data_IF_701791636526
#
_entry.id   IF_701791636526
#
_cell.length_a   1.000
_cell.length_b   1.000
_cell.length_c   1.000
_cell.angle_alpha   90.00
_cell.angle_beta   90.00
_cell.angle_gamma   90.00
#
_symmetry.space_group_name_H-M   'P 1'
#
loop_
_entity.id
_entity.type
_entity.pdbx_description
1 polymer ?
#
# COMPACT_ATOMS: atom_id res chain seq x y z
N UNK A 1 -18.21 -43.68 32.03
CA UNK A 1 -17.98 -41.79 31.79
C UNK A 1 -18.15 -42.04 30.23
N UNK A 2 -19.41 -40.83 30.29
CA UNK A 2 -20.55 -41.10 29.12
C UNK A 2 -19.37 -40.17 27.89
N UNK A 3 -19.61 -41.14 26.46
CA UNK A 3 -19.20 -40.45 25.55
C UNK A 3 -20.57 -40.42 24.36
N UNK A 4 -20.70 -38.70 24.66
CA UNK A 4 -22.32 -38.53 23.79
C UNK A 4 -21.74 -38.37 22.68
N UNK A 5 -22.03 -38.77 21.83
CA UNK A 5 -22.13 -38.37 20.03
C UNK A 5 -23.53 -38.19 19.62
N UNK A 6 -23.66 -37.08 19.14
CA UNK A 6 -25.03 -36.39 18.59
C UNK A 6 -24.86 -36.69 17.30
N UNK A 7 -26.00 -37.79 17.55
CA UNK A 7 -26.90 -37.74 15.89
C UNK A 7 -27.25 -36.55 15.10
N UNK A 8 -26.55 -36.16 14.24
CA UNK A 8 -27.42 -35.80 13.32
C UNK A 8 -28.60 -36.02 12.55
N UNK A 9 -29.49 -35.42 11.75
CA UNK A 9 -31.03 -35.75 12.13
C UNK A 9 -31.29 -37.03 10.82
N UNK A 10 -32.29 -37.90 10.64
CA UNK A 10 -32.22 -38.86 9.32
C UNK A 10 -32.76 -38.81 8.13
N UNK A 11 -32.32 -39.03 7.08
CA UNK A 11 -32.62 -38.98 5.45
C UNK A 11 -34.30 -39.29 5.82
N UNK A 12 -34.65 -37.97 4.68
CA UNK A 12 -36.20 -38.47 4.60
C UNK A 12 -36.25 -38.56 2.82
N UNK A 13 -36.68 -39.57 2.30
CA UNK A 13 -36.91 -40.14 1.14
C UNK A 13 -37.59 -39.30 0.40
N UNK A 14 -37.59 -39.23 -0.86
CA UNK A 14 -37.83 -38.43 -1.58
C UNK A 14 -39.40 -39.28 -2.38
N UNK A 15 -40.78 -38.86 -2.32
CA UNK A 15 -42.07 -39.56 -2.89
C UNK A 15 -42.06 -39.07 -4.19
N UNK A 16 -42.54 -39.55 -4.45
CA UNK A 16 -42.94 -39.62 -6.47
C UNK A 16 -44.30 -39.02 -6.51
N UNK A 17 -44.65 -38.10 -7.48
CA UNK A 17 -46.22 -38.11 -7.93
C UNK A 17 -46.77 -38.66 -9.02
N UNK A 18 -47.75 -38.77 -9.28
CA UNK A 18 -48.45 -39.33 -10.31
C UNK A 18 -48.95 -37.74 -11.01
N UNK A 19 -49.41 -38.02 -12.14
CA UNK A 19 -49.78 -37.05 -13.16
C UNK A 19 -51.57 -37.01 -12.80
N UNK A 20 -52.23 -36.31 -13.54
CA UNK A 20 -53.18 -36.11 -14.59
C UNK A 20 -53.78 -34.54 -14.28
N UNK A 21 -54.46 -34.18 -15.51
CA UNK A 21 -54.09 -32.90 -16.24
C UNK A 21 -55.07 -32.02 -15.65
N UNK A 22 -55.53 -30.27 -16.06
CA UNK A 22 -56.37 -29.82 -16.92
C UNK A 22 -55.90 -28.09 -17.23
N UNK A 23 -56.22 -28.09 -18.20
CA UNK A 23 -55.46 -26.53 -18.66
C UNK A 23 -55.92 -25.11 -17.96
N UNK A 24 -55.05 -24.39 -17.50
CA UNK A 24 -55.58 -22.91 -17.64
C UNK A 24 -53.89 -22.18 -17.68
N UNK A 25 -53.88 -20.66 -18.85
CA UNK A 25 -52.83 -20.14 -18.79
C UNK A 25 -52.32 -19.66 -17.37
N UNK A 26 -51.60 -19.89 -16.37
CA UNK A 26 -50.97 -19.37 -15.80
C UNK A 26 -49.41 -18.59 -16.37
N UNK A 27 -49.88 -17.76 -16.78
CA UNK A 27 -48.25 -16.94 -17.49
C UNK A 27 -46.85 -17.82 -16.17
N UNK A 28 -46.30 -18.11 -17.18
CA UNK A 28 -44.89 -18.50 -16.07
C UNK A 28 -43.85 -17.37 -16.23
N UNK A 29 -44.55 -16.28 -15.19
CA UNK A 29 -43.45 -15.60 -14.80
C UNK A 29 -42.12 -16.41 -14.85
N UNK A 30 -41.05 -15.75 -15.60
CA UNK A 30 -39.44 -16.66 -15.27
C UNK A 30 -38.97 -16.37 -13.53
N UNK A 31 -39.34 -17.49 -12.82
CA UNK A 31 -38.27 -17.32 -11.63
C UNK A 31 -37.05 -16.25 -11.87
N UNK A 32 -36.48 -16.09 -12.89
CA UNK A 32 -35.15 -15.08 -12.82
C UNK A 32 -35.11 -13.27 -12.85
N UNK A 33 -36.76 -13.35 -12.81
CA UNK A 33 -37.06 -11.99 -12.67
C UNK A 33 -37.47 -11.53 -11.27
N UNK A 34 -38.23 -12.39 -10.02
CA UNK A 34 -38.79 -12.57 -8.84
C UNK A 34 -37.45 -11.88 -8.23
N UNK A 35 -36.27 -11.89 -8.41
CA UNK A 35 -35.60 -11.67 -7.26
C UNK A 35 -34.48 -10.01 -7.27
N UNK A 36 -34.95 -9.48 -8.71
CA UNK A 36 -34.28 -8.37 -8.51
C UNK A 36 -34.84 -7.18 -7.90
N UNK A 37 -34.15 -6.14 -7.35
CA UNK A 37 -34.69 -4.65 -7.06
C UNK A 37 -35.49 -3.53 -7.91
N UNK A 38 -36.41 -3.37 -7.61
CA UNK A 38 -37.21 -2.86 -8.78
C UNK A 38 -36.70 -1.47 -8.68
N UNK A 39 -35.93 -1.25 -7.94
CA UNK A 39 -35.13 -0.10 -8.52
C UNK A 39 -33.86 0.49 -9.12
N UNK A 40 -32.56 -0.37 -8.79
CA UNK A 40 -31.57 -0.79 -9.17
C UNK A 40 -31.03 -1.78 -9.38
N UNK A 41 -32.20 -3.19 -10.09
CA UNK A 41 -32.22 -3.83 -11.10
C UNK A 41 -31.39 -5.09 -10.52
N UNK A 42 -30.93 -4.72 -9.60
CA UNK A 42 -29.42 -6.02 -8.78
C UNK A 42 -30.31 -6.95 -8.26
N UNK A 43 -29.84 -7.94 -8.18
CA UNK A 43 -29.85 -9.30 -7.34
C UNK A 43 -30.09 -8.72 -5.83
N UNK A 44 -31.29 -9.55 -5.51
CA UNK A 44 -31.17 -9.11 -4.04
C UNK A 44 -31.09 -10.62 -2.97
N UNK A 45 -30.86 -10.34 -2.03
CA UNK A 45 -30.66 -11.70 -0.97
C UNK A 45 -32.36 -11.85 -0.40
N UNK A 46 -32.28 -13.21 -0.96
CA UNK A 46 -33.67 -13.49 -0.02
C UNK A 46 -33.25 -13.60 2.01
N UNK A 47 -34.42 -12.58 2.26
CA UNK A 47 -34.11 -12.45 4.26
C UNK A 47 -35.41 -13.13 4.66
N UNK A 48 -35.32 -13.70 5.44
CA UNK A 48 -36.40 -14.52 6.36
C UNK A 48 -37.06 -13.47 6.83
N UNK A 49 -39.25 -13.60 6.71
CA UNK A 49 -39.98 -12.72 6.91
C UNK A 49 -39.97 -12.08 7.76
N UNK A 50 -39.62 -13.22 9.02
CA UNK A 50 -39.71 -12.73 10.63
C UNK A 50 -38.85 -11.50 10.85
N UNK A 51 -37.54 -10.96 9.88
CA UNK A 51 -36.22 -10.52 10.11
C UNK A 51 -36.63 -8.78 9.73
N UNK A 52 -37.56 -8.92 8.43
CA UNK A 52 -37.51 -7.63 8.12
C UNK A 52 -39.31 -7.37 9.11
N UNK A 53 -40.11 -8.02 9.86
CA UNK A 53 -40.76 -7.35 10.43
C UNK A 53 -40.18 -7.23 11.81
N UNK A 54 -39.31 -7.88 12.43
CA UNK A 54 -39.21 -7.37 13.50
C UNK A 54 -38.15 -6.13 13.66
N UNK A 55 -37.23 -5.61 12.39
CA UNK A 55 -36.72 -4.63 12.08
C UNK A 55 -37.42 -3.42 11.51
N UNK A 56 -39.00 -3.84 10.82
CA UNK A 56 -39.61 -2.27 10.80
C UNK A 56 -39.92 -1.75 11.73
N UNK A 57 -39.98 0.09 11.76
CA UNK A 57 -41.09 0.06 12.57
C UNK A 57 -42.24 -0.02 12.56
N UNK A 58 -43.12 0.02 13.64
CA UNK A 58 -44.28 -0.57 13.59
C UNK A 58 -45.80 0.30 12.64
N UNK A 59 -45.55 1.29 12.54
CA UNK A 59 -46.20 2.27 11.19
C UNK A 59 -46.07 1.17 9.57
N UNK A 60 -44.94 0.79 9.93
CA UNK A 60 -44.38 0.50 8.32
C UNK A 60 -44.59 -1.45 8.19
N UNK A 61 -44.86 -1.76 9.46
CA UNK A 61 -44.70 -3.45 10.06
C UNK A 61 -46.19 -3.58 10.28
N UNK A 62 -47.24 -2.81 10.04
CA UNK A 62 -48.61 -2.73 9.70
C UNK A 62 -49.06 -2.84 8.48
N UNK A 63 -48.39 -2.19 7.70
CA UNK A 63 -48.39 -1.99 6.49
C UNK A 63 -47.81 -3.30 5.32
N UNK A 64 -46.88 -4.01 6.21
CA UNK A 64 -46.52 -4.80 5.68
C UNK A 64 -47.16 -6.38 5.04
N UNK A 65 -47.36 -6.38 3.89
CA UNK A 65 -48.10 -7.49 2.72
C UNK A 65 -47.59 -8.87 3.07
N UNK A 66 -48.55 -9.74 3.11
CA UNK A 66 -48.23 -11.37 2.80
C UNK A 66 -47.45 -11.79 1.92
N UNK A 67 -45.79 -12.88 1.67
CA UNK A 67 -45.05 -12.79 0.73
C UNK A 67 -43.63 -12.42 1.33
N UNK A 68 -42.83 -13.01 0.69
CA UNK A 68 -41.44 -12.87 0.22
C UNK A 68 -40.52 -11.86 0.10
N UNK A 69 -39.62 -11.44 1.18
CA UNK A 69 -38.67 -10.10 0.55
C UNK A 69 -37.43 -10.55 0.85
N UNK A 70 -37.03 -9.42 0.20
CA UNK A 70 -35.52 -9.59 -0.59
C UNK A 70 -34.63 -8.04 0.50
N UNK A 71 -33.56 -8.67 0.62
CA UNK A 71 -32.61 -7.62 0.98
C UNK A 71 -31.53 -6.79 -0.77
N UNK A 72 -32.27 -5.84 -0.78
CA UNK A 72 -31.41 -4.68 -1.94
C UNK A 72 -29.90 -4.97 -1.54
N UNK A 73 -29.01 -5.87 -1.97
CA UNK A 73 -27.78 -5.68 -1.87
C UNK A 73 -26.26 -4.28 -2.39
N UNK A 74 -27.09 -3.70 -2.84
CA UNK A 74 -26.16 -2.51 -3.85
C UNK A 74 -26.29 -1.75 -2.59
N UNK A 75 -25.31 -1.05 -2.29
CA UNK A 75 -25.49 -0.20 -1.26
C UNK A 75 -25.46 1.79 -1.63
N UNK A 76 -25.44 1.57 -3.18
CA UNK A 76 -25.74 3.47 -3.29
C UNK A 76 -27.77 3.23 -3.47
N UNK A 77 -28.19 2.24 -3.80
CA UNK A 77 -29.51 1.87 -3.34
C UNK A 77 -30.74 2.29 -2.44
N UNK A 78 -31.32 3.22 -1.96
CA UNK A 78 -32.05 3.69 -1.10
C UNK A 78 -33.08 2.31 -0.96
N UNK A 79 -33.29 1.65 -1.23
CA UNK A 79 -34.13 0.13 -1.05
C UNK A 79 -33.49 -0.28 -0.51
N UNK A 80 -33.95 -0.51 1.27
CA UNK A 80 -33.66 -1.89 2.20
C UNK A 80 -34.01 -2.87 1.57
N UNK A 81 -35.79 -3.68 1.55
CA UNK A 81 -35.87 -4.83 1.65
C UNK A 81 -37.46 -4.45 0.26
N UNK A 82 -37.59 -5.44 -0.56
CA UNK A 82 -38.40 -5.35 -1.48
C UNK A 82 -38.71 -6.54 -1.23
N UNK A 83 -40.52 -6.63 -1.93
CA UNK A 83 -41.19 -7.89 -2.36
C UNK A 83 -41.47 -7.47 -3.91
N UNK A 84 -41.05 -7.99 -4.68
CA UNK A 84 -40.76 -8.09 -6.24
C UNK A 84 -42.35 -8.41 -6.88
N UNK A 85 -43.01 -9.58 -6.45
CA UNK A 85 -44.34 -10.01 -6.73
C UNK A 85 -45.28 -8.76 -6.48
N UNK A 86 -45.10 -7.82 -4.87
CA UNK A 86 -46.53 -7.10 -4.25
C UNK A 86 -46.03 -5.49 -4.98
N UNK A 87 -44.41 -5.20 -5.50
CA UNK A 87 -44.20 -4.03 -5.47
C UNK A 87 -44.01 -3.44 -4.66
N UNK A 88 -43.86 -3.47 -3.46
CA UNK A 88 -43.65 -3.15 -1.60
C UNK A 88 -42.30 -3.28 -1.75
N UNK A 89 -41.82 -1.42 -1.31
CA UNK A 89 -40.50 -1.40 -1.35
C UNK A 89 -40.17 -1.02 0.47
N UNK A 90 -39.37 -0.82 1.02
CA UNK A 90 -38.71 -0.43 2.40
C UNK A 90 -36.98 0.16 2.36
N UNK A 91 -37.04 1.62 2.41
CA UNK A 91 -35.96 2.84 2.79
C UNK A 91 -35.51 2.39 4.18
N UNK A 92 -34.17 2.71 4.05
CA UNK A 92 -33.67 3.20 5.39
C UNK A 92 -34.51 3.97 6.34
N UNK A 93 -35.20 4.80 6.47
CA UNK A 93 -35.99 5.24 7.19
C UNK A 93 -37.33 4.48 7.99
N UNK A 94 -37.46 3.28 7.69
CA UNK A 94 -39.07 2.79 7.54
C UNK A 94 -37.91 1.52 8.95
N UNK A 95 -36.73 1.36 8.81
CA UNK A 95 -35.98 0.25 9.78
C UNK A 95 -35.99 1.17 11.25
N UNK A 96 -35.70 0.27 11.95
CA UNK A 96 -35.45 0.78 13.78
C UNK A 96 -33.76 0.99 13.82
N UNK A 97 -32.93 0.03 13.07
CA UNK A 97 -31.93 -0.07 13.01
C UNK A 97 -31.38 1.15 11.98
N UNK A 98 -29.67 0.94 12.04
CA UNK A 98 -29.15 1.33 10.89
C UNK A 98 -28.48 -0.08 10.02
N UNK A 99 -28.54 0.15 8.89
CA UNK A 99 -28.47 -1.11 8.15
C UNK A 99 -26.81 -0.73 7.51
N UNK A 100 -25.75 -1.93 7.68
CA UNK A 100 -24.17 -1.93 7.28
C UNK A 100 -24.31 -1.76 5.98
N UNK A 101 -25.32 -2.47 5.15
CA UNK A 101 -25.10 -2.30 4.40
C UNK A 101 -24.63 -0.90 2.83
N UNK A 102 -25.84 -0.78 4.03
CA UNK A 102 -26.34 1.16 3.40
C UNK A 102 -26.13 2.50 4.15
N UNK A 103 -25.48 1.73 4.94
CA UNK A 103 -24.55 3.01 5.24
C UNK A 103 -23.29 2.65 6.24
N UNK A 104 -21.87 3.88 5.67
CA UNK A 104 -20.48 3.42 5.73
C UNK A 104 -20.32 4.20 7.14
N UNK A 105 -20.79 4.33 7.85
CA UNK A 105 -20.67 5.30 9.30
C UNK A 105 -19.85 4.17 10.32
N UNK A 106 -19.42 4.73 11.07
CA UNK A 106 -18.58 3.96 12.30
C UNK A 106 -19.45 3.45 13.36
N UNK A 107 -20.31 4.15 13.34
CA UNK A 107 -21.42 3.88 14.46
C UNK A 107 -22.42 2.56 14.19
N UNK A 108 -22.13 2.54 12.62
CA UNK A 108 -23.38 1.79 12.37
C UNK A 108 -23.08 -0.23 12.86
N UNK A 109 -24.29 -0.35 13.05
CA UNK A 109 -24.03 -2.12 13.50
C UNK A 109 -23.59 -3.17 12.45
N UNK A 110 -22.12 -3.80 12.76
CA UNK A 110 -22.30 -5.19 11.80
C UNK A 110 -22.71 -6.49 12.50
N UNK A 111 -22.80 -6.02 13.98
CA UNK A 111 -23.26 -7.46 14.77
C UNK A 111 -24.42 -6.73 15.51
N UNK A 112 -25.74 -6.85 14.96
CA UNK A 112 -27.11 -6.62 15.97
C UNK A 112 -27.09 -7.07 17.03
N UNK A 113 -26.43 -8.30 17.18
CA UNK A 113 -27.17 -9.24 18.27
C UNK A 113 -25.81 -8.82 19.89
N UNK A 114 -24.72 -8.15 19.44
CA UNK A 114 -23.83 -7.84 20.11
C UNK A 114 -23.59 -6.45 20.42
N UNK A 115 -24.47 -5.96 19.05
CA UNK A 115 -24.00 -4.37 19.26
C UNK A 115 -22.48 -4.08 18.94
N UNK A 116 -21.93 -4.24 18.03
CA UNK A 116 -20.90 -3.89 17.82
C UNK A 116 -20.62 -3.16 16.40
N UNK A 117 -19.86 -2.44 16.05
CA UNK A 117 -20.47 -0.99 15.79
C UNK A 117 -19.11 -1.43 14.56
N UNK A 118 -19.14 -1.13 13.42
CA UNK A 118 -18.00 -0.49 12.75
C UNK A 118 -17.10 -0.08 13.09
N UNK A 119 -16.82 1.13 13.85
CA UNK A 119 -16.16 1.93 14.21
C UNK A 119 -15.00 1.08 15.49
N UNK A 120 -15.86 -0.21 15.94
CA UNK A 120 -15.41 -1.08 16.73
C UNK A 120 -14.57 -1.81 16.45
N UNK A 121 -15.20 -2.89 14.82
CA UNK A 121 -14.64 -3.38 14.54
C UNK A 121 -13.02 -2.47 13.54
N UNK A 122 -13.12 -1.72 13.38
CA UNK A 122 -11.63 -0.86 12.68
C UNK A 122 -10.44 -1.03 13.79
N UNK A 123 -11.01 -0.68 15.30
CA UNK A 123 -10.63 -0.49 16.70
C UNK A 123 -10.11 -1.94 17.00
N UNK A 124 -10.75 -2.83 16.87
CA UNK A 124 -10.18 -4.33 17.09
C UNK A 124 -8.90 -4.56 16.08
N UNK A 125 -9.16 -4.05 15.12
CA UNK A 125 -8.61 -4.31 13.87
C UNK A 125 -7.13 -3.90 14.14
N UNK A 126 -7.34 -2.63 14.37
CA UNK A 126 -5.87 -2.01 14.36
C UNK A 126 -4.94 -2.43 16.01
N UNK A 127 -5.60 -3.12 17.31
CA UNK A 127 -5.29 -3.82 17.99
C UNK A 127 -4.64 -5.23 18.02
N UNK A 128 -4.54 -5.48 16.47
CA UNK A 128 -4.32 -7.04 16.20
C UNK A 128 -5.71 -7.74 15.70
N UNK A 129 -6.79 -8.00 15.94
CA UNK A 129 -7.99 -8.70 16.02
C UNK A 129 -8.72 -8.68 14.37
N UNK A 130 -7.82 -10.13 14.02
CA UNK A 130 -8.21 -10.54 12.82
C UNK A 130 -8.99 -11.61 12.62
N UNK A 131 -9.81 -12.44 13.21
CA UNK A 131 -11.02 -12.85 13.26
C UNK A 131 -11.91 -12.11 13.86
N UNK A 132 -13.63 -12.78 13.64
CA UNK A 132 -14.62 -12.56 14.49
C UNK A 132 -14.41 -12.65 15.82
N UNK A 133 -13.70 -13.76 16.21
CA UNK A 133 -13.35 -13.94 17.83
C UNK A 133 -13.02 -12.92 18.41
N UNK A 134 -11.92 -12.55 17.64
CA UNK A 134 -11.05 -11.66 18.66
C UNK A 134 -11.91 -10.26 18.44
N UNK A 135 -12.60 -9.78 17.09
CA UNK A 135 -13.64 -8.64 17.25
C UNK A 135 -14.69 -8.73 18.64
N UNK A 136 -14.90 -9.96 18.58
CA UNK A 136 -16.16 -10.15 19.55
C UNK A 136 -15.28 -9.93 21.05
N UNK A 137 -14.27 -10.60 21.67
CA UNK A 137 -13.37 -10.52 22.66
C UNK A 137 -12.77 -9.16 22.91
N UNK A 138 -12.57 -8.55 21.73
CA UNK A 138 -12.01 -7.10 21.72
C UNK A 138 -12.68 -5.86 22.19
N UNK A 139 -14.35 -6.24 21.88
CA UNK A 139 -15.60 -5.48 22.11
C UNK A 139 -15.73 -5.82 23.40
N UNK A 140 -15.52 -6.44 24.60
CA UNK A 140 -15.41 -7.43 25.72
C UNK A 140 -17.46 -7.45 25.36
N UNK A 141 -17.74 -8.06 24.24
CA UNK A 141 -19.00 -8.93 23.93
C UNK A 141 -19.50 -10.23 23.93
N UNK A 142 -18.52 -10.73 24.60
CA UNK A 142 -18.33 -12.40 24.53
C UNK A 142 -19.58 -13.11 25.02
N UNK A 143 -20.67 -12.30 25.98
CA UNK A 143 -21.65 -12.85 26.53
C UNK A 143 -23.10 -12.73 26.08
N UNK A 144 -23.62 -13.98 25.82
CA UNK A 144 -25.26 -13.12 25.59
C UNK A 144 -25.64 -14.38 24.10
N UNK A 145 -27.11 -14.44 23.64
CA UNK A 145 -27.49 -15.42 22.22
C UNK A 145 -27.45 -15.06 21.26
N UNK A 146 -26.72 -15.19 20.46
CA UNK A 146 -27.38 -14.58 18.66
C UNK A 146 -28.26 -15.17 18.15
N UNK A 147 -29.03 -14.16 17.87
CA UNK A 147 -30.77 -14.42 17.12
C UNK A 147 -30.54 -13.61 15.88
N UNK A 148 -29.74 -13.87 15.19
CA UNK A 148 -29.03 -12.90 13.93
C UNK A 148 -30.58 -13.22 12.61
N UNK A 149 -31.33 -14.26 12.52
CA UNK A 149 -32.53 -14.59 11.83
C UNK A 149 -33.34 -13.40 11.94
N UNK A 150 -33.46 -12.68 13.09
CA UNK A 150 -34.51 -11.53 13.53
C UNK A 150 -33.80 -9.95 13.65
N UNK A 151 -32.37 -10.34 14.37
CA UNK A 151 -31.68 -9.33 14.37
C UNK A 151 -31.00 -8.21 13.61
N UNK A 152 -29.90 -9.07 12.25
CA UNK A 152 -29.70 -8.83 11.18
C UNK A 152 -30.35 -8.31 9.81
N UNK A 153 -30.07 -7.21 9.52
CA UNK A 153 -30.80 -7.10 8.29
C UNK A 153 -31.07 -8.13 6.61
N UNK A 154 -29.75 -8.91 7.11
CA UNK A 154 -29.80 -9.92 6.10
C UNK A 154 -30.30 -11.40 6.80
N UNK A 155 -30.78 -10.84 7.69
CA UNK A 155 -30.94 -12.59 8.49
C UNK A 155 -30.01 -13.30 8.65
N UNK A 156 -28.95 -13.34 8.44
CA UNK A 156 -27.47 -14.36 8.34
C UNK A 156 -26.56 -13.87 9.70
N UNK A 157 -25.87 -15.03 9.72
CA UNK A 157 -24.97 -14.18 10.55
C UNK A 157 -23.92 -13.42 10.50
N UNK A 158 -23.53 -12.15 11.52
CA UNK A 158 -22.60 -11.35 11.35
C UNK A 158 -21.26 -11.80 11.12
N UNK A 159 -20.63 -13.08 11.29
CA UNK A 159 -19.42 -13.52 10.69
C UNK A 159 -19.15 -13.08 9.74
N UNK A 160 -19.54 -13.24 8.37
CA UNK A 160 -19.40 -12.79 7.00
C UNK A 160 -19.10 -11.38 6.84
N UNK A 161 -19.83 -10.23 7.25
CA UNK A 161 -20.05 -9.03 7.19
C UNK A 161 -18.71 -8.36 7.99
N UNK A 162 -18.89 -8.44 8.65
CA UNK A 162 -16.95 -8.45 10.19
C UNK A 162 -16.08 -8.81 8.88
N UNK A 163 -15.72 -10.31 8.48
CA UNK A 163 -14.71 -10.57 8.16
C UNK A 163 -14.85 -10.01 6.54
N UNK A 164 -15.72 -9.86 6.14
CA UNK A 164 -15.70 -9.19 4.88
C UNK A 164 -14.86 -7.36 5.02
N UNK A 165 -15.32 -6.79 5.83
CA UNK A 165 -14.67 -5.96 6.84
C UNK A 165 -13.13 -5.76 7.30
N UNK A 166 -12.82 -6.84 8.34
CA UNK A 166 -11.50 -6.69 8.42
C UNK A 166 -10.45 -7.26 7.12
N UNK A 167 -11.02 -8.07 6.28
CA UNK A 167 -10.33 -8.33 4.85
C UNK A 167 -10.16 -6.41 3.80
N UNK A 168 -11.54 -6.18 3.94
CA UNK A 168 -11.53 -4.74 3.57
C UNK A 168 -9.88 -3.85 4.27
N UNK A 169 -10.12 -3.71 5.27
CA UNK A 169 -9.12 -3.13 6.59
C UNK A 169 -7.95 -3.79 5.90
N UNK A 170 -7.41 -4.85 5.77
CA UNK A 170 -6.41 -5.37 5.15
C UNK A 170 -6.08 -5.00 4.07
N UNK A 171 -6.71 -5.06 3.24
CA UNK A 171 -6.26 -4.39 1.57
C UNK A 171 -6.14 -2.87 1.68
N UNK A 172 -6.55 -1.76 2.34
CA UNK A 172 -6.57 -0.26 2.74
C UNK A 172 -5.39 -0.12 3.42
N UNK A 173 -4.86 -1.14 4.69
CA UNK A 173 -3.83 -1.11 5.79
C UNK A 173 -2.96 -2.19 5.95
N UNK A 174 -3.26 -3.11 5.12
CA UNK A 174 -2.62 -4.79 5.29
C UNK A 174 -0.52 -4.25 5.12
N UNK A 175 -0.08 -3.64 4.89
CA UNK A 175 1.14 -3.38 4.88
C UNK A 175 1.33 -2.71 6.42
N UNK A 176 0.80 -2.10 7.33
CA UNK A 176 0.96 -1.94 8.40
C UNK A 176 1.47 -2.67 9.64
N UNK A 177 0.92 -3.93 9.47
CA UNK A 177 0.69 -5.08 10.90
C UNK A 177 1.04 -5.96 10.47
N UNK A 178 2.17 -6.44 9.94
CA UNK A 178 3.01 -7.80 9.60
C UNK A 178 3.98 -7.40 8.91
N UNK A 179 4.17 -6.57 8.01
CA UNK A 179 5.81 -6.21 7.58
C UNK A 179 6.55 -5.49 8.73
N UNK A 180 7.69 -5.54 8.46
CA UNK A 180 8.82 -4.65 9.24
C UNK A 180 8.49 -3.42 8.65
N UNK A 181 8.38 -2.25 8.70
CA UNK A 181 8.40 -0.89 7.51
C UNK A 181 9.93 -0.75 7.65
N UNK A 182 10.01 -1.03 5.81
CA UNK A 182 11.28 -1.01 5.23
C UNK A 182 11.80 0.29 5.09
N UNK A 183 12.71 0.92 5.67
CA UNK A 183 13.40 2.24 4.51
C UNK A 183 14.68 1.97 3.88
N UNK A 184 14.43 1.96 2.82
CA UNK A 184 15.85 1.82 1.92
C UNK A 184 16.16 3.31 1.77
N UNK A 185 17.21 3.64 2.28
CA UNK A 185 18.39 4.39 2.08
C UNK A 185 19.04 4.27 0.82
N UNK A 186 19.79 5.01 -0.35
CA UNK A 186 20.44 5.01 -1.44
C UNK A 186 20.87 6.12 -1.16
N UNK A 187 22.98 5.76 -1.49
CA UNK A 187 23.54 6.59 -1.46
C UNK A 187 24.08 6.38 -2.82
N UNK A 188 24.19 7.55 -3.69
CA UNK A 188 24.70 7.46 -5.17
C UNK A 188 25.88 8.55 -5.42
N UNK A 189 27.19 7.77 -5.73
CA UNK A 189 28.10 8.68 -6.11
C UNK A 189 29.05 8.62 -6.99
N UNK A 190 29.66 8.99 -7.39
CA UNK A 190 30.79 9.25 -8.61
C UNK A 190 32.63 8.63 -7.86
N UNK A 191 32.67 8.90 -7.04
CA UNK A 191 33.76 8.64 -6.22
C UNK A 191 34.39 8.81 -4.79
N UNK A 192 34.71 7.32 -4.42
CA UNK A 192 35.13 7.96 -3.00
C UNK A 192 36.62 7.72 -2.64
N UNK A 193 36.99 7.27 -3.56
CA UNK A 193 38.61 7.11 -3.31
C UNK A 193 39.38 8.26 -2.98
N UNK A 194 38.84 9.30 -3.81
CA UNK A 194 39.71 11.11 -3.80
C UNK A 194 38.52 12.35 -3.62
N UNK A 195 37.52 11.84 -4.25
CA UNK A 195 36.56 13.22 -4.05
C UNK A 195 36.03 13.45 -2.62
N UNK A 196 36.58 14.59 -1.91
CA UNK A 196 36.54 14.92 -0.38
C UNK A 196 34.83 15.15 -0.62
N UNK A 197 34.16 15.48 -1.46
CA UNK A 197 32.94 15.54 -1.10
C UNK A 197 31.56 14.70 -1.09
N UNK A 198 31.95 13.65 -1.84
CA UNK A 198 31.41 12.38 -1.15
C UNK A 198 31.93 11.58 -0.43
N UNK A 199 33.33 11.94 0.28
CA UNK A 199 33.62 11.01 1.09
C UNK A 199 33.02 11.62 2.42
N UNK A 200 33.01 13.03 2.32
CA UNK A 200 32.59 13.69 3.45
C UNK A 200 30.74 13.46 3.51
N UNK A 201 30.55 13.05 2.50
CA UNK A 201 28.51 12.92 2.06
C UNK A 201 28.43 11.64 2.96
N UNK A 202 29.13 10.35 2.71
CA UNK A 202 29.20 9.03 3.06
C UNK A 202 29.09 9.06 4.68
N UNK A 203 30.09 9.94 5.28
CA UNK A 203 30.33 9.90 6.94
C UNK A 203 29.13 10.62 7.12
N UNK A 204 28.77 11.52 6.66
CA UNK A 204 27.26 12.25 7.05
C UNK A 204 26.06 11.36 7.30
N UNK A 205 26.20 10.72 6.25
CA UNK A 205 25.20 9.47 6.35
C UNK A 205 25.27 8.26 7.10
N UNK A 206 26.71 7.65 7.16
CA UNK A 206 27.06 6.99 8.30
C UNK A 206 26.75 7.14 9.86
N UNK A 207 27.07 8.17 9.74
CA UNK A 207 27.19 8.85 11.42
C UNK A 207 25.17 9.37 11.30
N UNK A 208 24.60 10.03 10.92
CA UNK A 208 23.38 10.25 10.35
C UNK A 208 22.42 8.75 11.10
N UNK A 209 22.62 7.43 10.55
CA UNK A 209 22.01 6.10 10.41
C UNK A 209 22.40 5.73 11.71
N UNK A 210 23.51 6.12 12.43
CA UNK A 210 24.13 5.05 13.43
C UNK A 210 23.66 6.38 15.01
N UNK A 211 23.35 7.36 15.15
CA UNK A 211 22.35 8.61 15.68
C UNK A 211 21.20 8.28 15.85
N UNK A 212 20.27 7.64 14.67
CA UNK A 212 18.88 7.01 14.77
C UNK A 212 18.40 5.55 14.49
N UNK A 213 19.62 5.21 14.95
CA UNK A 213 19.56 2.94 14.80
C UNK A 213 18.36 3.07 15.68
N UNK A 214 18.78 3.24 17.26
CA UNK A 214 17.64 2.78 17.81
C UNK A 214 16.47 3.47 18.34
N UNK A 215 16.32 5.10 17.43
CA UNK A 215 15.16 5.11 17.24
C UNK A 215 13.84 4.19 16.06
N UNK A 216 14.77 3.97 15.19
CA UNK A 216 14.06 2.50 14.56
C UNK A 216 13.64 1.79 14.64
N UNK A 217 15.03 1.28 15.42
CA UNK A 217 14.77 -0.52 16.10
C UNK A 217 13.37 -0.29 16.88
N UNK A 218 13.62 0.35 17.72
CA UNK A 218 12.18 0.55 18.79
C UNK A 218 11.06 0.76 17.70
N UNK A 219 11.10 1.58 16.59
CA UNK A 219 9.69 1.73 15.75
C UNK A 219 9.57 0.60 15.03
N UNK A 220 9.81 -0.49 15.40
CA UNK A 220 10.04 -1.74 14.09
C UNK A 220 10.37 -1.35 12.71
N UNK A 221 11.30 -0.36 12.55
CA UNK A 221 11.49 -0.13 11.03
C UNK A 221 12.92 -0.71 10.83
N UNK A 222 13.10 -1.57 9.80
CA UNK A 222 14.27 -2.31 9.37
C UNK A 222 15.24 -1.12 8.10
N UNK A 223 16.54 -0.94 8.11
CA UNK A 223 17.00 -0.01 7.49
C UNK A 223 17.74 -0.65 6.41
N UNK A 224 17.35 -0.73 5.49
CA UNK A 224 18.62 -0.78 3.88
C UNK A 224 19.73 -0.23 3.71
N UNK A 225 20.42 -0.16 3.61
CA UNK A 225 21.66 1.01 3.06
C UNK A 225 22.24 0.12 1.69
N UNK A 226 21.73 1.30 0.77
CA UNK A 226 22.79 0.67 -0.86
C UNK A 226 23.81 2.16 -1.41
N UNK A 227 24.96 1.68 -0.88
CA UNK A 227 25.88 2.41 -1.52
C UNK A 227 26.25 2.49 -2.90
N UNK A 228 25.57 3.11 -3.92
CA UNK A 228 25.76 2.48 -5.75
C UNK A 228 26.63 3.57 -5.94
N UNK A 229 27.57 3.07 -6.75
CA UNK A 229 28.80 3.48 -7.76
C UNK A 229 28.30 4.06 -8.93
N UNK A 230 28.02 5.18 -9.33
CA UNK A 230 27.63 5.08 -10.88
C UNK A 230 28.78 5.37 -11.58
N UNK A 231 29.03 4.73 -12.43
CA UNK A 231 30.21 3.88 -13.36
C UNK A 231 30.03 4.73 -15.08
N UNK A 232 28.69 4.52 -15.18
CA UNK A 232 28.43 5.05 -16.79
C UNK A 232 27.43 6.29 -16.66
N UNK A 233 27.24 6.66 -17.70
CA UNK A 233 26.60 7.84 -18.34
C UNK A 233 24.57 6.76 -18.77
N UNK A 234 25.01 5.95 -19.28
CA UNK A 234 23.78 4.95 -18.76
C UNK A 234 23.47 4.38 -17.76
N UNK A 235 24.22 4.27 -16.63
CA UNK A 235 23.71 3.88 -15.45
C UNK A 235 23.01 4.91 -15.05
N UNK A 236 23.54 6.09 -14.95
CA UNK A 236 23.13 7.95 -14.61
C UNK A 236 21.71 7.76 -15.17
N UNK A 237 21.45 7.04 -16.30
CA UNK A 237 20.42 8.02 -16.96
C UNK A 237 19.18 6.56 -16.39
N UNK A 238 19.59 5.70 -16.02
CA UNK A 238 18.56 4.22 -15.87
C UNK A 238 18.22 4.62 -14.66
N UNK A 239 19.48 5.18 -13.09
CA UNK A 239 18.91 5.32 -11.90
C UNK A 239 18.17 7.06 -11.92
N UNK A 240 18.28 7.84 -12.98
CA UNK A 240 17.39 9.48 -13.19
C UNK A 240 18.78 9.99 -12.09
N UNK A 241 19.82 9.25 -12.39
CA UNK A 241 21.06 9.82 -11.25
C UNK A 241 21.18 11.57 -11.92
N UNK A 242 20.94 12.48 -11.09
CA UNK A 242 21.43 14.09 -11.36
C UNK A 242 22.69 14.86 -11.27
N UNK A 243 22.96 14.68 -9.90
CA UNK A 243 24.42 15.00 -9.54
C UNK A 243 24.89 14.35 -8.70
N UNK A 244 25.97 14.13 -8.19
CA UNK A 244 27.20 13.50 -6.68
C UNK A 244 27.28 14.51 -5.78
N UNK A 245 27.14 14.25 -4.94
CA UNK A 245 26.97 12.50 -3.96
C UNK A 245 25.01 13.02 -4.16
N UNK A 246 24.41 12.10 -4.36
CA UNK A 246 22.42 12.11 -3.81
C UNK A 246 22.46 10.80 -2.70
N UNK A 247 21.30 11.33 -2.10
CA UNK A 247 21.09 10.79 -0.87
C UNK A 247 19.63 10.24 -0.78
N UNK A 248 18.63 9.29 -1.06
CA UNK A 248 17.70 9.20 -1.37
C UNK A 248 16.74 8.08 -0.24
N UNK A 249 15.88 8.04 0.03
CA UNK A 249 14.52 7.42 1.26
C UNK A 249 13.57 7.03 0.05
N UNK A 250 13.42 6.05 0.72
CA UNK A 250 12.57 4.97 -0.21
C UNK A 250 12.37 5.84 -1.86
N UNK A 251 13.42 5.80 -2.44
CA UNK A 251 13.55 6.31 -3.66
C UNK A 251 13.35 7.86 -3.91
N UNK A 252 13.38 8.64 -2.86
CA UNK A 252 13.13 9.46 -2.97
C UNK A 252 13.94 10.76 -2.47
N UNK A 253 14.53 11.39 -3.12
CA UNK A 253 15.83 12.59 -2.83
C UNK A 253 15.37 13.66 -1.91
N UNK A 254 16.56 13.53 -0.88
CA UNK A 254 15.91 14.35 0.51
C UNK A 254 16.15 15.94 -0.47
N UNK A 255 16.40 16.48 -1.08
CA UNK A 255 16.51 17.60 -1.74
C UNK A 255 16.17 17.33 -3.03
N UNK A 256 15.06 17.82 -3.28
CA UNK A 256 14.49 17.71 -4.86
C UNK A 256 15.65 18.92 -5.89
N UNK A 257 15.90 20.21 -5.20
CA UNK A 257 16.02 21.49 -5.42
C UNK A 257 17.82 21.26 -5.58
N UNK A 258 18.05 20.35 -6.87
CA UNK A 258 19.98 20.50 -6.89
C UNK A 258 20.19 22.07 -7.47
N UNK A 259 21.71 21.95 -7.07
CA UNK A 259 22.05 22.95 -6.77
C UNK A 259 23.72 22.55 -7.25
N UNK A 260 24.81 22.78 -7.75
CA UNK A 260 25.83 23.12 -8.48
C UNK A 260 26.78 23.80 -7.98
N UNK A 261 28.19 23.24 -7.84
CA UNK A 261 29.11 24.24 -7.68
C UNK A 261 30.50 23.79 -7.89
N UNK A 262 31.57 24.29 -8.50
CA UNK A 262 32.75 23.65 -8.93
C UNK A 262 33.30 22.66 -8.39
N UNK A 263 33.60 21.46 -8.36
CA UNK A 263 33.89 20.34 -7.49
C UNK A 263 35.91 19.75 -8.38
N UNK A 264 36.84 20.57 -7.08
CA UNK A 264 38.09 21.10 -7.47
C UNK A 264 38.63 18.61 -7.72
N UNK A 265 38.04 18.22 -6.57
CA UNK A 265 38.53 16.81 -6.35
C UNK A 265 37.73 16.18 -7.95
N UNK A 266 36.57 16.16 -8.10
CA UNK A 266 36.16 15.64 -9.68
C UNK A 266 36.73 16.04 -10.40
N UNK A 267 37.24 17.53 -10.71
CA UNK A 267 38.04 18.07 -11.86
C UNK A 267 39.21 17.35 -11.83
N UNK A 268 40.23 17.13 -10.58
CA UNK A 268 41.26 16.35 -11.07
C UNK A 268 41.20 14.84 -11.47
N UNK A 269 39.97 14.16 -11.22
CA UNK A 269 39.93 12.73 -11.14
C UNK A 269 39.10 12.80 -12.46
N UNK A 270 38.93 13.86 -13.72
CA UNK A 270 38.19 13.42 -15.09
C UNK A 270 39.43 14.30 -15.59
N UNK A 271 40.26 15.34 -15.50
CA UNK A 271 41.00 16.09 -15.88
C UNK A 271 39.98 17.45 -16.45
N UNK A 272 38.93 17.63 -16.27
CA UNK A 272 38.16 18.55 -16.75
C UNK A 272 37.35 18.89 -15.49
N UNK A 273 36.85 20.65 -16.00
CA UNK A 273 35.93 21.44 -14.99
C UNK A 273 34.62 20.73 -15.16
N UNK A 274 34.44 20.03 -13.85
CA UNK A 274 33.07 19.60 -13.09
C UNK A 274 32.61 19.92 -11.68
N UNK A 275 31.18 20.37 -12.05
CA UNK A 275 29.98 21.12 -11.29
C UNK A 275 29.77 19.84 -10.54
N UNK A 276 29.58 19.62 -9.08
CA UNK A 276 29.07 18.55 -8.16
C UNK A 276 27.98 19.33 -7.14
N UNK A 277 26.77 18.22 -6.25
CA UNK A 277 26.00 18.67 -5.87
C UNK A 277 26.53 19.43 -4.61
N UNK A 278 26.27 20.64 -4.15
CA UNK A 278 25.78 21.36 -2.75
C UNK A 278 24.85 21.33 -2.16
N UNK A 279 24.58 21.02 -1.05
CA UNK A 279 23.51 21.15 -0.52
C UNK A 279 22.88 22.23 0.22
N UNK A 280 21.67 22.85 0.69
CA UNK A 280 21.06 23.97 0.99
C UNK A 280 20.75 23.31 2.73
N UNK A 281 20.45 23.40 3.54
CA UNK A 281 20.25 23.81 4.72
C UNK A 281 20.31 24.80 5.64
N UNK A 282 18.85 24.98 6.29
CA UNK A 282 18.98 26.33 6.94
C UNK A 282 19.24 27.72 6.67
N UNK A 283 19.50 28.02 5.19
CA UNK A 283 19.88 29.08 4.52
C UNK A 283 21.52 28.97 4.42
N UNK A 284 21.80 27.90 4.62
CA UNK A 284 23.58 27.91 4.44
C UNK A 284 24.17 27.02 3.24
N UNK A 285 24.97 26.82 2.85
CA UNK A 285 25.28 25.99 1.61
C UNK A 285 26.45 25.27 2.14
N UNK A 286 26.53 23.92 1.63
CA UNK A 286 27.60 23.07 2.52
C UNK A 286 27.84 21.72 0.58
N UNK A 287 28.90 21.78 1.22
CA UNK A 287 29.80 20.49 -0.03
C UNK A 287 29.33 19.04 0.60
N UNK A 288 29.20 19.01 1.60
CA UNK A 288 28.00 17.68 2.10
C UNK A 288 26.77 17.89 2.85
N UNK A 289 26.27 17.42 3.03
CA UNK A 289 24.58 17.75 3.68
C UNK A 289 24.84 17.36 5.19
N UNK A 290 24.80 18.40 6.18
CA UNK A 290 25.26 18.34 7.70
C UNK A 290 24.16 17.10 7.94
N UNK A 291 24.78 16.40 9.05
CA UNK A 291 24.22 15.12 9.28
C UNK A 291 22.39 15.52 9.88
N UNK A 292 22.17 16.42 10.47
CA UNK A 292 20.82 17.30 10.96
C UNK A 292 20.06 17.40 9.68
N UNK A 293 20.62 17.53 8.48
CA UNK A 293 19.32 17.40 7.52
C UNK A 293 19.34 15.60 7.13
N UNK A 294 19.88 14.66 6.82
CA UNK A 294 19.76 13.58 6.84
C UNK A 294 18.62 13.10 7.80
N UNK A 295 19.01 13.29 9.42
CA UNK A 295 18.36 12.75 10.39
C UNK A 295 17.08 13.51 9.99
N UNK A 296 16.76 14.42 9.81
CA UNK A 296 15.12 14.86 9.88
C UNK A 296 14.84 14.52 8.39
N UNK A 297 15.08 14.32 7.44
CA UNK A 297 14.54 13.20 6.00
C UNK A 297 14.43 12.15 6.45
N UNK A 298 14.98 11.30 7.33
CA UNK A 298 14.71 10.21 7.67
C UNK A 298 13.86 9.72 9.30
N UNK A 299 13.49 11.15 9.80
CA UNK A 299 12.49 11.14 10.60
C UNK A 299 11.32 11.23 10.24
N UNK A 300 11.33 12.18 8.99
CA UNK A 300 10.16 12.93 8.67
C UNK A 300 9.52 11.61 7.72
N UNK A 301 10.51 10.93 6.98
CA UNK A 301 9.14 9.71 6.34
C UNK A 301 8.87 8.27 7.34
N UNK A 302 9.79 8.39 8.52
CA UNK A 302 9.23 7.59 9.70
C UNK A 302 7.86 8.10 10.62
N UNK A 303 7.89 9.43 10.43
CA UNK A 303 6.85 9.86 11.29
C UNK A 303 6.26 10.91 10.68
N UNK A 304 6.18 11.81 9.52
CA UNK A 304 5.93 13.18 8.97
C UNK A 304 4.52 12.50 8.75
N UNK A 305 3.74 11.31 8.69
CA UNK A 305 2.47 11.05 7.62
C UNK A 305 2.25 11.72 6.02
N UNK A 306 1.86 10.81 5.14
CA UNK A 306 1.93 10.85 4.15
C UNK A 306 0.80 12.13 4.09
N UNK A 307 1.96 12.67 3.77
CA UNK A 307 1.22 14.84 3.38
C UNK A 307 2.90 15.10 2.65
N UNK A 308 3.45 14.36 1.88
CA UNK A 308 3.94 15.16 0.24
C UNK A 308 3.75 14.69 -1.01
N UNK A 309 3.65 15.30 -1.98
CA UNK A 309 2.92 14.40 -3.26
C UNK A 309 3.50 13.08 -3.51
N UNK A 310 2.79 11.79 -3.30
CA UNK A 310 3.39 10.72 -4.04
C UNK A 310 3.70 10.97 -5.85
N UNK A 311 5.09 11.61 -6.29
CA UNK A 311 5.60 11.71 -7.45
C UNK A 311 6.15 10.21 -8.24
N UNK A 312 5.72 10.15 -9.53
CA UNK A 312 6.08 8.64 -10.24
C UNK A 312 7.15 8.85 -10.57
N UNK A 313 7.69 7.57 -10.65
CA UNK A 313 9.44 7.91 -11.28
C UNK A 313 9.97 8.79 -12.41
N UNK A 314 10.65 9.69 -12.17
CA UNK A 314 11.18 10.64 -13.22
C UNK A 314 11.60 9.88 -14.49
N UNK A 315 10.72 9.91 -15.99
CA UNK A 315 11.16 9.19 -16.93
C UNK A 315 12.54 9.35 -16.96
N UNK A 316 13.13 7.88 -17.44
CA UNK A 316 14.87 8.26 -17.96
C UNK A 316 14.88 9.26 -18.68
N UNK A 317 15.48 10.59 -17.73
CA UNK A 317 15.96 11.99 -18.36
C UNK A 317 16.86 11.80 -19.25
N UNK A 318 17.38 12.56 -19.83
CA UNK A 318 18.37 13.30 -20.65
C UNK A 318 19.99 13.29 -19.56
N UNK A 319 20.55 12.86 -19.80
CA UNK A 319 21.70 12.51 -18.58
C UNK A 319 22.43 14.04 -18.59
N UNK A 320 22.45 14.65 -17.38
CA UNK A 320 23.18 16.23 -17.31
C UNK A 320 24.22 16.20 -17.55
N UNK A 321 24.69 17.95 -17.80
CA UNK A 321 26.13 17.82 -18.58
C UNK A 321 27.02 17.92 -17.54
N UNK A 322 27.12 18.03 -16.46
CA UNK A 322 27.91 17.71 -15.47
C UNK A 322 28.43 16.48 -15.48
N UNK A 323 27.80 15.43 -16.05
CA UNK A 323 28.36 13.89 -15.63
C UNK A 323 28.53 13.72 -16.74
N UNK A 324 27.03 14.49 -18.53
CA UNK A 324 28.21 13.88 -19.27
C UNK A 324 29.88 14.51 -19.50
N UNK A 325 30.05 15.60 -18.89
CA UNK A 325 32.01 16.35 -19.16
C UNK A 325 32.53 15.27 -18.26
N UNK A 326 32.11 14.85 -16.66
CA UNK A 326 32.52 14.03 -15.99
C UNK A 326 33.21 12.31 -16.72
N UNK A 327 32.36 11.40 -17.26
CA UNK A 327 32.77 10.86 -17.77
C UNK A 327 33.81 10.50 -19.33
N UNK A 328 33.19 11.58 -19.61
CA UNK A 328 33.86 12.33 -20.94
C UNK A 328 35.35 12.18 -20.91
N UNK A 329 35.61 13.33 -19.47
CA UNK A 329 37.13 13.68 -19.18
C UNK A 329 37.64 12.13 -18.70
N UNK A 330 36.88 11.51 -18.01
CA UNK A 330 37.53 10.45 -17.38
C UNK A 330 37.65 9.17 -18.30
N UNK A 331 36.92 8.84 -19.78
CA UNK A 331 37.72 8.59 -20.81
C UNK A 331 38.80 8.60 -20.99
N UNK A 332 39.00 10.06 -21.46
CA UNK A 332 40.45 10.78 -22.38
C UNK A 332 41.37 10.20 -21.15
N UNK A 333 41.46 10.82 -19.81
CA UNK A 333 42.26 10.78 -18.84
C UNK A 333 42.86 9.22 -18.93
N UNK A 334 41.83 8.22 -19.02
CA UNK A 334 42.44 6.65 -19.12
C UNK A 334 42.99 6.30 -20.59
N UNK A 335 42.45 6.74 -21.63
CA UNK A 335 43.24 7.04 -22.82
C UNK A 335 44.50 7.57 -22.89
N UNK A 336 44.66 8.45 -22.22
CA UNK A 336 46.14 9.39 -22.49
C UNK A 336 47.28 8.78 -21.46
N UNK A 337 46.38 8.17 -20.34
CA UNK A 337 47.17 7.68 -19.49
C UNK A 337 47.30 5.61 -20.00
N UNK A 338 46.88 5.35 -21.13
CA UNK A 338 47.25 4.11 -21.98
C UNK A 338 47.76 4.25 -22.77
N UNK A 339 48.01 5.69 -23.65
CA UNK A 339 48.87 6.17 -24.64
C UNK A 339 50.25 6.01 -24.34
N UNK A 340 50.39 6.69 -22.80
CA UNK A 340 51.61 6.95 -22.37
C UNK A 340 52.32 5.64 -21.78
N UNK A 341 51.78 4.94 -21.66
CA UNK A 341 51.95 3.53 -21.02
C UNK A 341 52.75 2.51 -22.36
N UNK A 342 52.05 2.85 -23.52
CA UNK A 342 52.63 2.17 -24.52
C UNK A 342 53.48 3.01 -25.46
N UNK A 343 53.90 4.46 -25.20
CA UNK A 343 55.12 4.94 -25.57
C UNK A 343 56.15 5.10 -24.70
N UNK A 344 56.04 4.30 -23.70
CA UNK A 344 57.21 4.07 -22.72
C UNK A 344 57.71 2.50 -23.00
N UNK A 345 56.98 2.09 -23.38
CA UNK A 345 57.60 0.58 -23.94
C UNK A 345 58.18 0.22 -25.48
N UNK A 346 58.47 1.77 -26.17
CA UNK A 346 59.06 1.70 -27.57
C UNK A 346 59.94 3.10 -27.46
N UNK A 347 60.46 2.94 -26.60
CA UNK A 347 62.39 3.51 -27.13
C UNK A 347 62.84 3.02 -27.66
N UNK A 348 63.42 3.15 -28.62
CA UNK A 348 65.03 1.93 -29.45
C UNK A 348 65.99 2.36 -28.97
N UNK A 349 66.73 1.03 -29.17
CA UNK A 349 68.19 1.18 -28.47
C UNK A 349 69.07 2.04 -28.95
N UNK A 350 69.65 2.80 -28.42
CA UNK A 350 70.81 3.65 -29.44
C UNK A 350 72.14 3.04 -29.19
N UNK A 351 72.32 2.68 -30.54
CA UNK A 351 73.56 1.75 -31.42
C UNK A 351 74.20 3.25 -31.45
N UNK A 352 75.40 2.76 -30.16
CA UNK A 352 77.03 3.20 -30.63
C UNK A 352 77.84 2.59 -31.29
N UNK A 353 77.95 2.88 -32.63
CA UNK A 353 79.09 2.73 -33.40
C UNK A 353 80.30 3.34 -32.82
N UNK A 354 81.14 3.02 -32.87
CA UNK A 354 82.52 2.88 -32.58
C UNK A 354 83.06 2.59 -33.58
N UNK A 355 83.61 3.81 -34.56
CA UNK A 355 84.36 3.28 -35.52
C UNK A 355 85.84 4.07 -35.53
N UNK A 356 86.64 3.46 -34.76
CA UNK A 356 88.16 3.62 -34.76
C UNK A 356 89.14 2.49 -35.31
N UNK A 357 89.35 2.58 -36.69
CA UNK A 357 90.56 2.23 -37.27
C UNK A 357 91.34 2.71 -37.32
N UNK A 358 92.92 2.25 -36.58
CA UNK A 358 94.23 2.40 -37.06
C UNK A 358 95.10 1.04 -36.70
#
# INVERSE_FOLDING_TARGET
>A
MAENTLKCCPDIPAAQSPAEGCCSPQADVPQQEINRCPVCDRQGQAVPRTAVENLLKDDFRTQMKDGEYWLCTNPECRVVYYNPTLGQVFGRHALRVKVWLKDPGDDVPLCYCRNITRGQVRSAWQNGARTYADVVKAAGAEQGKCNCQYENPSGKCCSGPIKGYLEELDLLHGDNAASKRHLDIEFLYLDLSTCTWCRSTESSLDEAIAEVAKVLQAAGVDVNVRKIHIQSEEQARELGFVSSPTIRINGRDIQMDVKESKCESCGDLCGEDVDCRIWTYQGREYTAPPKGMIIDAILREVYGGAKEGMQMPVPPGEVPENLKKFFAGRRRKKEDEIIKVIDSCCSPAATTTDSGSC
#
